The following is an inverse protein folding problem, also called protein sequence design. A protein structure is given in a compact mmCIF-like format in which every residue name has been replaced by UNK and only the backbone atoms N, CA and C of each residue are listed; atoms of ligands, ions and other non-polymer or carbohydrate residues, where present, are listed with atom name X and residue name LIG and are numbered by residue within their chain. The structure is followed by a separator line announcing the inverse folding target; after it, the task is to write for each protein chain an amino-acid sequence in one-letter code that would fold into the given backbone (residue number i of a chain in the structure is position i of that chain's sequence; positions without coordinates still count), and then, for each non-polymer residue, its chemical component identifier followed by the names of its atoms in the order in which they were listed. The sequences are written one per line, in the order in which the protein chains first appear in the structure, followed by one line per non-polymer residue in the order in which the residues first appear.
data_IF_082800147962
#
_entry.id   IF_082800147962
#
_cell.length_a   1.000
_cell.length_b   1.000
_cell.length_c   1.000
_cell.angle_alpha   90.00
_cell.angle_beta   90.00
_cell.angle_gamma   90.00
#
_symmetry.space_group_name_H-M   'P 1'
#
loop_
_entity.id
_entity.type
_entity.pdbx_description
1 polymer ?
#
# COMPACT_ATOMS: atom_id res chain seq x y z
N UNK A 1 -1.47 15.73 -8.14
CA UNK A 1 -1.75 14.12 -7.51
C UNK A 1 -3.18 14.60 -6.73
N UNK A 2 -3.95 13.43 -6.56
CA UNK A 2 -5.50 13.23 -5.44
C UNK A 2 -4.82 13.26 -3.90
N UNK A 3 -3.64 12.70 -4.24
CA UNK A 3 -3.25 12.86 -2.54
C UNK A 3 -2.64 14.05 -1.82
N UNK A 4 -2.16 15.02 -2.82
CA UNK A 4 -1.80 16.31 -2.31
C UNK A 4 -2.58 16.96 -1.45
N UNK A 5 -3.93 16.94 -1.82
CA UNK A 5 -5.15 18.04 -1.54
C UNK A 5 -5.59 17.39 0.09
N UNK A 6 -5.28 15.67 0.10
CA UNK A 6 -5.99 15.32 1.62
C UNK A 6 -5.07 14.67 2.41
N UNK A 7 -3.71 15.53 1.96
CA UNK A 7 -2.87 14.75 2.91
C UNK A 7 -3.29 14.80 4.64
N UNK A 8 -3.48 16.06 5.25
CA UNK A 8 -3.64 16.10 6.10
C UNK A 8 -4.94 15.25 6.47
N UNK A 9 -5.94 14.97 6.37
CA UNK A 9 -7.18 14.21 6.50
C UNK A 9 -6.88 12.54 6.12
N UNK A 10 -5.77 12.58 5.77
CA UNK A 10 -5.28 10.97 5.17
C UNK A 10 -4.93 10.42 6.58
N UNK A 11 -4.20 11.13 7.25
CA UNK A 11 -3.77 10.35 8.35
C UNK A 11 -4.66 9.94 9.32
N UNK A 12 -5.59 10.97 9.67
CA UNK A 12 -6.65 10.60 10.73
C UNK A 12 -8.00 9.48 9.99
N UNK A 13 -8.10 9.20 8.62
CA UNK A 13 -9.01 8.53 8.01
C UNK A 13 -8.62 7.18 7.72
N UNK A 14 -7.09 7.11 7.34
CA UNK A 14 -6.30 6.06 6.59
C UNK A 14 -6.68 4.87 7.97
N UNK A 15 -7.33 4.29 8.32
CA UNK A 15 -7.65 3.47 9.39
C UNK A 15 -7.25 2.06 8.84
N UNK A 16 -7.52 1.33 8.02
CA UNK A 16 -7.45 -0.09 6.82
C UNK A 16 -5.31 0.03 6.96
N UNK A 17 -5.14 1.38 6.29
CA UNK A 17 -3.83 1.26 6.39
C UNK A 17 -3.01 1.26 7.63
N UNK A 18 -3.34 1.92 8.65
CA UNK A 18 -3.20 1.94 10.16
C UNK A 18 -2.92 0.38 10.62
N UNK A 19 -4.12 -0.61 10.36
CA UNK A 19 -3.89 -1.96 10.61
C UNK A 19 -3.09 -2.54 9.89
N UNK A 20 -2.87 -2.44 8.61
CA UNK A 20 -2.09 -2.96 7.47
C UNK A 20 -0.65 -2.98 8.12
N UNK A 21 -0.42 -1.39 8.24
CA UNK A 21 0.99 -1.28 8.51
C UNK A 21 1.65 -1.81 9.82
N UNK A 22 0.63 -1.94 10.89
CA UNK A 22 0.97 -2.82 12.22
C UNK A 22 1.10 -4.13 12.18
N UNK A 23 0.13 -4.43 11.20
CA UNK A 23 0.74 -5.95 10.72
C UNK A 23 1.71 -6.20 10.21
N UNK A 24 2.13 -5.22 9.39
CA UNK A 24 3.55 -5.57 8.16
C UNK A 24 4.26 -5.24 9.15
N UNK A 25 4.75 -4.21 10.05
CA UNK A 25 5.73 -3.85 11.01
C UNK A 25 6.37 -5.28 11.68
N UNK A 26 5.20 -6.60 11.99
CA UNK A 26 5.67 -7.98 12.72
C UNK A 26 6.79 -8.15 11.91
N UNK A 27 7.01 -8.18 10.56
CA UNK A 27 8.05 -8.51 9.93
C UNK A 27 9.23 -7.53 9.62
N UNK A 28 9.82 -6.52 10.73
CA UNK A 28 10.92 -5.68 10.70
C UNK A 28 11.74 -6.13 11.65
N UNK A 29 13.03 -6.39 10.89
CA UNK A 29 14.06 -6.76 12.16
C UNK A 29 14.27 -6.52 13.63
N UNK A 30 14.29 -6.64 14.34
CA UNK A 30 14.65 -6.43 16.44
C UNK A 30 15.63 -5.17 16.01
N UNK A 31 16.90 -5.74 15.38
CA UNK A 31 18.31 -5.08 15.33
C UNK A 31 18.38 -4.63 13.17
N UNK A 32 18.46 -3.54 13.65
CA UNK A 32 18.88 -2.95 12.26
C UNK A 32 19.90 -1.79 12.28
N UNK A 33 21.16 -1.91 13.07
CA UNK A 33 21.55 -1.07 13.70
C UNK A 33 23.05 -1.45 12.47
N UNK A 34 22.92 -2.15 11.60
CA UNK A 34 23.86 -2.28 10.50
C UNK A 34 23.32 -2.29 9.27
N UNK A 35 21.56 -1.70 9.02
CA UNK A 35 21.32 -1.75 7.62
C UNK A 35 20.87 -0.72 7.47
N UNK A 36 21.33 -0.40 5.86
CA UNK A 36 20.77 0.79 5.50
C UNK A 36 19.47 0.31 5.14
N UNK A 37 18.03 0.78 5.24
CA UNK A 37 16.93 0.96 5.04
C UNK A 37 16.55 2.38 4.51
N UNK A 38 15.87 1.77 3.16
CA UNK A 38 14.68 2.62 2.10
C UNK A 38 12.89 2.21 2.13
N UNK A 39 12.00 2.70 2.46
CA UNK A 39 11.01 3.18 2.52
C UNK A 39 10.14 3.81 1.02
N UNK A 40 9.63 3.43 0.28
CA UNK A 40 9.10 3.50 -1.01
C UNK A 40 7.81 4.07 -0.83
N UNK A 41 6.85 5.51 -1.04
CA UNK A 41 5.78 5.52 -0.74
C UNK A 41 5.27 5.74 0.69
N UNK A 42 6.54 6.14 1.68
CA UNK A 42 6.01 6.55 2.59
C UNK A 42 4.85 7.65 3.28
N UNK A 43 4.18 7.97 2.19
CA UNK A 43 3.28 8.89 2.91
C UNK A 43 2.91 9.96 4.06
N UNK A 44 2.40 10.10 4.82
CA UNK A 44 2.13 10.79 6.13
C UNK A 44 2.98 9.74 7.00
N UNK A 45 4.14 8.80 6.83
CA UNK A 45 4.11 8.16 7.88
C UNK A 45 3.71 6.77 8.79
N UNK A 46 2.29 6.33 8.46
CA UNK A 46 1.53 5.67 8.73
C UNK A 46 2.54 3.77 9.23
N UNK A 47 3.79 4.35 8.31
CA UNK A 47 4.65 2.61 8.03
C UNK A 47 5.70 2.74 9.15
N UNK A 48 6.15 4.12 8.33
CA UNK A 48 7.67 5.15 8.79
C UNK A 48 7.50 5.07 10.22
N UNK A 49 6.40 5.16 11.42
CA UNK A 49 6.62 5.18 12.77
C UNK A 49 7.06 3.88 13.08
N UNK A 50 6.73 2.79 12.84
CA UNK A 50 7.37 1.29 13.07
C UNK A 50 9.24 1.44 12.75
N UNK A 51 9.65 1.91 11.55
CA UNK A 51 10.77 1.75 11.16
C UNK A 51 11.55 2.81 12.14
N UNK A 52 11.08 4.04 12.41
CA UNK A 52 11.44 4.80 13.47
C UNK A 52 12.00 4.21 14.92
N UNK A 53 11.02 3.52 15.10
CA UNK A 53 11.52 2.94 16.65
C UNK A 53 12.89 1.57 16.12
N UNK A 54 13.49 1.18 15.20
CA UNK A 54 14.92 0.26 14.91
C UNK A 54 15.74 1.75 14.74
N UNK A 55 16.85 0.91 15.19
CA UNK A 55 18.04 1.25 14.85
C UNK A 55 18.61 0.98 13.85
N UNK A 56 18.63 1.75 12.49
CA UNK A 56 19.07 1.75 11.20
C UNK A 56 20.56 2.01 11.44
N UNK A 57 21.37 2.23 10.85
CA UNK A 57 22.83 2.90 10.05
C UNK A 57 22.32 3.46 9.84
N UNK A 58 21.29 3.89 8.58
CA UNK A 58 20.59 4.93 7.38
C UNK A 58 19.55 4.24 7.50
N UNK A 59 18.38 5.24 7.17
CA UNK A 59 17.01 5.37 6.77
C UNK A 59 16.71 6.17 6.20
N UNK A 60 15.92 6.44 5.17
CA UNK A 60 15.28 6.93 4.59
C UNK A 60 13.82 6.73 4.14
N UNK A 61 12.97 7.77 4.42
CA UNK A 61 11.26 7.72 3.74
C UNK A 61 11.53 8.41 2.43
N UNK A 62 10.63 7.77 1.94
CA UNK A 62 10.31 8.61 0.38
C UNK A 62 9.47 8.62 0.17
N UNK A 63 8.96 9.54 -0.69
CA UNK A 63 7.51 9.46 -1.23
C UNK A 63 7.58 10.52 -2.49
N UNK A 64 6.82 10.75 -3.55
CA UNK A 64 6.49 11.97 -4.86
C UNK A 64 5.39 12.59 -4.26
N UNK A 65 4.82 12.75 -3.09
CA UNK A 65 3.81 13.97 -2.81
C UNK A 65 4.54 14.89 -1.75
N UNK A 66 5.07 16.00 -1.62
CA UNK A 66 5.70 16.92 -1.39
C UNK A 66 4.28 17.59 0.15
N UNK A 67 3.56 17.16 0.20
CA UNK A 67 2.67 17.36 1.28
C UNK A 67 2.47 15.83 1.48
N UNK A 68 2.75 14.93 1.58
CA UNK A 68 2.59 13.83 2.29
C UNK A 68 3.87 13.66 3.19
N UNK A 69 4.94 14.12 2.25
CA UNK A 69 6.36 14.27 3.17
C UNK A 69 6.34 15.55 3.92
N UNK A 70 5.71 16.50 4.07
CA UNK A 70 5.66 17.25 4.63
C UNK A 70 4.71 17.05 6.22
N UNK A 71 3.70 16.26 6.38
CA UNK A 71 2.74 15.69 7.34
C UNK A 71 3.48 14.17 8.27
N UNK A 72 4.26 13.88 7.09
CA UNK A 72 5.64 12.60 7.70
C UNK A 72 6.53 13.41 8.75
N UNK A 73 7.67 14.72 7.81
CA UNK A 73 8.35 15.47 8.48
C UNK A 73 7.64 15.93 9.65
N UNK A 74 6.40 16.65 9.33
CA UNK A 74 5.75 17.24 10.93
C UNK A 74 5.61 16.11 12.32
N UNK A 75 5.20 14.75 11.59
CA UNK A 75 4.70 13.98 12.77
C UNK A 75 6.57 12.98 13.03
N UNK A 76 7.17 13.00 12.52
CA UNK A 76 8.21 11.88 12.66
C UNK A 76 9.50 12.96 12.20
N UNK A 77 10.34 13.78 12.94
CA UNK A 77 10.69 14.84 12.42
C UNK A 77 12.29 14.53 12.53
N UNK A 78 13.00 13.29 12.73
CA UNK A 78 13.93 12.92 13.45
C UNK A 78 14.56 11.74 11.63
N UNK A 79 13.82 11.45 11.19
CA UNK A 79 13.57 11.08 10.07
C UNK A 79 14.09 11.25 9.20
N UNK A 80 14.99 10.94 7.96
CA UNK A 80 15.56 11.33 6.58
C UNK A 80 14.02 11.15 5.99
N UNK A 81 13.68 12.27 5.27
CA UNK A 81 12.52 12.55 3.73
C UNK A 81 12.91 13.36 3.05
N UNK A 82 12.42 12.29 1.61
CA UNK A 82 13.17 13.07 0.64
C UNK A 82 11.95 12.81 -0.32
N UNK A 83 12.34 13.64 -1.15
CA UNK A 83 11.12 13.56 -2.78
C UNK A 83 11.29 12.45 -3.81
N UNK A 84 11.05 11.10 -3.86
CA UNK A 84 11.48 10.12 -4.65
C UNK A 84 10.08 9.62 -5.61
N UNK A 85 10.32 9.71 -6.78
CA UNK A 85 9.02 8.34 -7.71
C UNK A 85 9.74 7.27 -6.89
N UNK A 86 8.70 6.25 -6.78
CA UNK A 86 9.03 5.00 -5.89
C UNK A 86 9.13 4.09 -7.80
N UNK A 87 8.35 4.37 -8.61
CA UNK A 87 8.44 3.62 -10.15
C UNK A 87 9.93 4.24 -10.91
N UNK A 88 11.16 4.96 -10.66
CA UNK A 88 11.97 5.40 -11.06
C UNK A 88 13.01 6.19 -10.19
N UNK A 89 13.50 4.85 -9.27
CA UNK A 89 14.70 5.06 -8.11
C UNK A 89 15.85 5.36 -8.88
N UNK A 90 16.65 6.66 -8.58
CA UNK A 90 17.51 7.15 -8.63
C UNK A 90 18.96 5.88 -7.92
N UNK A 91 19.94 6.22 -8.28
CA UNK A 91 21.26 4.69 -7.96
C UNK A 91 21.06 4.71 -6.48
N UNK A 92 20.27 5.21 -5.78
CA UNK A 92 20.18 4.12 -3.99
C UNK A 92 20.35 3.04 -3.86
N UNK A 93 20.91 2.99 -3.45
CA UNK A 93 21.11 1.38 -2.51
C UNK A 93 20.73 0.82 -1.07
N UNK A 94 20.25 -0.13 -0.60
CA UNK A 94 20.01 -0.30 0.40
C UNK A 94 19.89 -1.33 1.09
N UNK A 95 20.57 -2.24 2.20
CA UNK A 95 19.83 -3.57 2.76
C UNK A 95 18.50 -3.88 2.74
N UNK A 96 17.42 -2.85 3.17
CA UNK A 96 16.07 -3.40 3.32
C UNK A 96 15.34 -2.33 2.21
N UNK A 97 14.22 -2.49 1.45
CA UNK A 97 13.84 -1.67 0.67
C UNK A 97 12.52 -2.59 1.50
N UNK A 98 11.66 -1.16 1.75
CA UNK A 98 10.08 -1.28 2.67
C UNK A 98 8.82 -0.68 1.54
N UNK A 99 7.68 -0.91 1.08
CA UNK A 99 7.07 -1.06 0.76
C UNK A 99 5.58 -1.20 0.98
N UNK A 100 4.46 0.19 2.07
CA UNK A 100 3.53 -0.35 2.74
C UNK A 100 2.53 0.31 1.68
N UNK A 101 1.41 -0.65 1.04
CA UNK A 101 -0.18 -0.25 0.74
C UNK A 101 0.48 1.16 -1.20
N UNK A 102 1.49 0.48 -1.75
CA UNK A 102 2.02 1.21 -2.84
C UNK A 102 2.00 0.36 -4.07
N UNK A 103 2.27 -0.79 -3.92
CA UNK A 103 2.41 -1.31 -4.91
C UNK A 103 1.40 -2.05 -5.92
N UNK A 104 0.26 -1.98 -5.52
CA UNK A 104 -1.40 -2.49 -6.19
C UNK A 104 -1.47 -0.97 -6.98
N UNK A 105 -1.04 -0.35 -6.70
CA UNK A 105 -0.88 1.01 -7.85
C UNK A 105 0.06 0.97 -9.16
N UNK A 106 1.08 -0.02 -9.33
CA UNK A 106 1.72 -0.26 -10.19
C UNK A 106 1.23 -0.73 -11.29
N UNK A 107 1.19 0.21 -12.34
CA UNK A 107 0.63 -0.12 -14.04
C UNK A 107 1.77 -1.56 -14.50
N UNK A 108 2.39 -1.09 -14.44
CA UNK A 108 3.80 -2.14 -14.72
C UNK A 108 3.96 -2.59 -13.61
N UNK A 109 4.21 -3.49 -12.97
CA UNK A 109 4.66 -4.13 -10.99
C UNK A 109 5.68 -4.86 -11.91
N UNK A 110 6.07 -5.72 -12.75
CA UNK A 110 7.27 -6.36 -13.33
C UNK A 110 8.27 -5.42 -13.33
N UNK A 111 8.06 -4.29 -13.80
CA UNK A 111 9.06 -3.08 -14.42
C UNK A 111 9.24 -2.80 -12.93
N UNK A 112 8.18 -1.97 -12.17
CA UNK A 112 8.21 -1.43 -10.83
C UNK A 112 8.88 -2.22 -9.59
N UNK A 113 8.89 -3.65 -9.83
CA UNK A 113 9.57 -4.41 -8.86
C UNK A 113 11.30 -4.65 -9.43
N UNK A 114 11.20 -4.69 -10.85
CA UNK A 114 12.82 -5.04 -11.18
C UNK A 114 13.69 -3.45 -10.64
N UNK A 115 13.00 -2.54 -10.66
CA UNK A 115 13.60 -1.00 -10.07
C UNK A 115 13.66 -1.29 -8.64
N UNK A 116 13.20 -2.26 -8.12
CA UNK A 116 13.68 -2.12 -6.74
C UNK A 116 13.98 -2.84 -6.08
N UNK A 117 14.47 -4.27 -7.24
CA UNK A 117 15.20 -5.07 -6.75
C UNK A 117 16.18 -4.43 -7.18
N UNK A 118 16.78 -3.90 -8.28
CA UNK A 118 18.30 -2.78 -8.33
C UNK A 118 18.48 -1.93 -7.05
N UNK A 119 17.88 -1.73 -6.47
CA UNK A 119 17.99 -1.05 -5.04
C UNK A 119 18.48 -1.45 -3.80
N UNK A 120 17.91 -3.24 -4.25
CA UNK A 120 19.16 -4.10 -3.13
C UNK A 120 20.19 -3.98 -3.16
N UNK A 121 21.31 -3.87 -2.12
CA UNK A 121 22.50 -4.59 -1.98
C UNK A 121 22.42 -6.04 -1.96
N UNK A 122 23.79 -6.32 -2.05
CA UNK A 122 23.80 -7.78 -1.97
C UNK A 122 23.41 -8.35 -0.83
N UNK A 123 22.68 -9.27 -0.85
CA UNK A 123 22.22 -9.94 0.15
C UNK A 123 20.99 -9.33 0.73
N UNK A 124 20.77 -8.00 0.08
CA UNK A 124 19.58 -7.11 -0.07
C UNK A 124 17.94 -8.00 0.37
N UNK A 125 17.20 -7.25 1.11
CA UNK A 125 15.52 -7.97 1.01
C UNK A 125 14.53 -6.95 0.80
N UNK A 126 14.08 -7.66 0.04
CA UNK A 126 12.27 -6.54 -0.32
C UNK A 126 11.39 -7.17 0.78
N UNK A 127 11.20 -6.32 1.35
CA UNK A 127 9.28 -6.17 2.19
C UNK A 127 8.37 -5.84 1.16
N UNK A 128 7.56 -5.93 0.78
CA UNK A 128 6.22 -5.24 0.66
C UNK A 128 4.75 -5.79 1.26
N UNK A 129 3.81 -4.71 1.56
CA UNK A 129 2.77 -5.42 2.09
C UNK A 129 1.66 -4.29 1.06
N UNK A 130 0.85 -5.05 0.40
CA UNK A 130 -0.50 -4.47 -0.45
C UNK A 130 -1.51 -4.77 -0.58
N UNK A 131 -2.55 -4.55 -0.92
CA UNK A 131 -4.19 -4.98 -1.36
C UNK A 131 -3.57 -5.69 -2.42
N UNK A 132 -4.61 -6.81 -2.14
CA UNK A 132 -5.01 -7.73 -3.75
C UNK A 132 -6.80 -8.06 -4.04
N UNK A 133 -6.91 -8.98 -4.86
CA UNK A 133 -7.97 -9.47 -5.30
C UNK A 133 -8.60 -10.18 -4.20
N UNK A 134 -10.02 -9.69 -3.87
CA UNK A 134 -10.92 -10.18 -2.39
C UNK A 134 -11.15 -8.92 -2.00
N UNK A 135 -10.69 -7.50 -2.07
CA UNK A 135 -10.35 -6.49 -1.26
C UNK A 135 -12.08 -5.76 -2.28
N UNK A 136 -12.60 -5.44 -1.17
CA UNK A 136 -14.41 -4.31 -1.78
C UNK A 136 -14.98 -5.22 -2.53
N UNK A 137 -14.53 -6.35 -2.74
CA UNK A 137 -15.96 -6.69 -3.74
C UNK A 137 -17.43 -6.99 -3.31
N UNK A 138 -17.33 -6.40 -2.07
CA UNK A 138 -18.49 -6.40 -1.38
C UNK A 138 -19.99 -5.26 -1.65
N UNK A 139 -19.23 -4.31 -2.87
CA UNK A 139 -19.68 -3.58 -3.80
C UNK A 139 -20.02 -4.17 -5.57
N UNK A 140 -19.17 -4.61 -5.76
CA UNK A 140 -19.21 -5.83 -7.18
C UNK A 140 -21.08 -6.38 -6.76
N UNK A 141 -20.17 -7.45 -5.72
CA UNK A 141 -21.59 -7.93 -5.40
C UNK A 141 -22.88 -7.60 -5.36
N UNK A 142 -22.96 -6.59 -5.12
CA UNK A 142 -24.31 -5.66 -4.41
C UNK A 142 -24.85 -5.27 -5.78
N UNK A 143 -23.37 -4.34 -6.46
CA UNK A 143 -24.39 -4.41 -7.72
C UNK A 143 -22.88 -3.92 -9.18
N UNK A 144 -22.97 -4.74 -10.15
CA UNK A 144 -22.34 -5.70 -11.33
C UNK A 144 -21.96 -3.62 -11.86
N UNK A 145 -22.64 -2.79 -12.00
CA UNK A 145 -22.47 -1.50 -12.30
C UNK A 145 -20.63 -0.83 -11.26
N UNK A 146 -20.98 -1.09 -10.10
CA UNK A 146 -19.50 -0.97 -9.51
C UNK A 146 -18.10 -1.31 -10.27
N UNK A 147 -17.33 -0.99 -10.73
CA UNK A 147 -15.97 -1.15 -11.21
C UNK A 147 -15.55 -2.18 -10.26
N UNK A 148 -14.90 -3.16 -10.75
CA UNK A 148 -14.22 -4.19 -10.32
C UNK A 148 -12.66 -3.21 -9.81
N UNK A 149 -12.26 -3.67 -8.81
CA UNK A 149 -10.67 -3.01 -8.18
C UNK A 149 -9.67 -4.00 -9.20
N UNK A 150 -9.16 -3.17 -10.18
CA UNK A 150 -8.48 -3.94 -11.15
C UNK A 150 -6.58 -4.46 -10.20
N UNK A 151 -7.21 -4.74 -8.82
CA UNK A 151 -6.20 -5.88 -8.53
C UNK A 151 -5.93 -7.18 -8.36
N UNK A 152 -4.91 -7.59 -8.66
CA UNK A 152 -4.30 -8.74 -8.84
C UNK A 152 -4.36 -10.19 -7.81
N UNK A 153 -4.79 -11.19 -8.31
CA UNK A 153 -4.80 -12.26 -7.14
C UNK A 153 -3.28 -12.81 -6.45
N UNK A 154 -3.49 -13.98 -5.70
CA UNK A 154 -2.18 -14.50 -4.66
C UNK A 154 -1.14 -14.84 -6.22
N UNK A 155 -1.84 -15.44 -7.11
CA UNK A 155 -1.04 -16.54 -8.30
C UNK A 155 -0.54 -15.28 -9.13
N UNK A 156 -0.79 -14.26 -9.81
CA UNK A 156 -0.55 -13.42 -10.26
C UNK A 156 0.68 -12.62 -9.91
N UNK A 157 0.69 -12.33 -8.45
CA UNK A 157 1.59 -12.17 -7.89
C UNK A 157 2.96 -12.66 -7.20
N UNK A 158 2.56 -13.87 -7.30
CA UNK A 158 3.97 -14.93 -7.66
C UNK A 158 4.73 -14.79 -8.26
N UNK A 159 3.96 -14.80 -9.74
CA UNK A 159 4.38 -14.84 -11.14
C UNK A 159 4.83 -13.72 -11.11
N UNK A 160 4.14 -12.13 -11.08
CA UNK A 160 4.94 -10.79 -11.55
C UNK A 160 6.38 -10.96 -10.39
N UNK A 161 6.53 -11.22 -8.85
CA UNK A 161 7.90 -11.19 -8.29
C UNK A 161 8.61 -11.74 -8.78
N UNK A 162 8.30 -13.50 -9.67
CA UNK A 162 9.29 -13.87 -10.41
C UNK A 162 10.10 -13.62 -11.89
N UNK A 163 9.05 -13.01 -12.27
CA UNK A 163 9.08 -12.59 -13.88
C UNK A 163 10.37 -11.27 -12.87
N UNK A 164 10.07 -10.65 -11.89
CA UNK A 164 11.11 -9.57 -11.59
C UNK A 164 12.54 -10.00 -10.92
N UNK A 165 12.71 -11.41 -11.47
CA UNK A 165 13.80 -12.07 -10.85
C UNK A 165 14.21 -11.38 -8.96
N UNK A 166 12.79 -11.92 -8.60
CA UNK A 166 12.61 -11.55 -6.85
C UNK A 166 12.15 -12.92 -6.33
N UNK A 167 13.06 -13.83 -5.89
CA UNK A 167 12.27 -14.82 -4.93
C UNK A 167 11.84 -14.94 -3.68
N UNK A 168 10.48 -14.96 -3.58
CA UNK A 168 9.71 -15.07 -2.19
C UNK A 168 9.95 -15.99 -1.35
N UNK A 169 10.63 -15.78 -0.54
CA UNK A 169 11.25 -16.23 1.20
C UNK A 169 10.01 -16.38 1.64
N UNK A 170 9.08 -15.20 2.44
CA UNK A 170 7.42 -16.00 2.87
C UNK A 170 6.86 -14.83 2.49
N UNK A 171 5.50 -15.23 2.39
CA UNK A 171 4.31 -14.52 1.86
C UNK A 171 3.25 -14.97 3.25
N UNK A 172 2.11 -14.29 3.55
CA UNK A 172 0.94 -14.19 4.21
C UNK A 172 -0.16 -13.66 3.63
N UNK A 173 -1.42 -13.68 3.61
CA UNK A 173 -2.33 -13.25 3.26
C UNK A 173 -3.15 -13.00 4.44
N UNK A 174 -3.79 -11.79 4.60
CA UNK A 174 -4.86 -11.43 6.04
C UNK A 174 -6.11 -10.97 5.00
N UNK A 175 -7.19 -11.04 5.89
CA UNK A 175 -8.75 -10.21 5.51
C UNK A 175 -8.55 -9.47 6.43
N UNK A 176 -8.72 -8.26 6.30
CA UNK A 176 -9.56 -7.37 7.79
C UNK A 176 -11.04 -6.77 7.03
N UNK A 177 -11.83 -7.36 7.99
CA UNK A 177 -13.61 -6.24 7.99
C UNK A 177 -13.32 -4.99 8.03
N UNK A 178 -13.73 -3.83 8.15
CA UNK A 178 -14.30 -3.00 7.98
C UNK A 178 -15.92 -2.34 8.19
N UNK A 179 -16.48 -2.00 9.28
CA UNK A 179 -18.11 -1.85 9.40
C UNK A 179 -18.34 -0.75 9.43
N UNK A 180 -19.18 -0.38 8.45
CA UNK A 180 -19.93 1.18 8.31
C UNK A 180 -21.41 1.17 8.51
N UNK A 181 -21.64 2.45 8.90
CA UNK A 181 -23.68 2.78 9.26
C UNK A 181 -23.90 2.41 8.22
N UNK A 182 -23.74 2.84 6.59
CA UNK A 182 -24.59 1.81 5.77
C UNK A 182 -23.38 2.30 4.07
N UNK A 183 -23.70 1.77 2.68
CA UNK A 183 -22.71 1.89 2.14
C UNK A 183 -22.19 3.02 1.55
N UNK A 184 -23.23 3.84 1.57
CA UNK A 184 -22.69 5.49 1.12
C UNK A 184 -21.30 5.59 2.60
N UNK A 185 -21.34 5.50 3.64
CA UNK A 185 -20.64 5.54 4.83
C UNK A 185 -19.44 4.94 3.92
N UNK A 186 -19.54 3.85 3.61
CA UNK A 186 -18.50 3.00 3.21
C UNK A 186 -17.49 3.39 2.36
N UNK A 187 -18.64 3.89 1.12
CA UNK A 187 -17.77 4.59 -0.45
C UNK A 187 -17.05 6.16 -0.13
N UNK A 188 -17.81 7.12 1.00
CA UNK A 188 -17.10 8.22 1.38
C UNK A 188 -15.81 7.64 1.44
N UNK A 189 -15.39 6.72 2.65
CA UNK A 189 -14.44 6.47 3.39
C UNK A 189 -12.85 5.97 1.93
N UNK A 190 -13.71 4.93 1.32
CA UNK A 190 -12.98 4.79 0.55
C UNK A 190 -12.12 5.64 -0.73
N UNK A 191 -13.31 6.56 -0.66
CA UNK A 191 -12.88 7.56 -1.63
C UNK A 191 -11.74 8.66 -1.17
N UNK A 192 -11.98 9.25 0.65
CA UNK A 192 -11.07 9.66 1.33
C UNK A 192 -9.71 9.29 1.15
N UNK A 193 -9.70 7.88 1.47
CA UNK A 193 -7.95 7.65 1.61
C UNK A 193 -7.91 7.00 0.21
N UNK A 194 -8.58 7.77 -1.06
CA UNK A 194 -8.32 7.52 -2.30
C UNK A 194 -8.36 6.14 -2.89
N UNK A 195 -8.72 5.17 -2.66
CA UNK A 195 -8.53 3.78 -2.85
C UNK A 195 -9.32 3.37 -4.27
N UNK A 196 -10.70 4.80 -4.69
CA UNK A 196 -11.28 4.79 -5.60
C UNK A 196 -10.43 5.52 -6.73
N UNK A 197 -10.05 4.94 -7.36
CA UNK A 197 -9.57 5.73 -9.03
C UNK A 197 -10.50 6.09 -9.84
N UNK A 198 -10.36 7.27 -10.55
CA UNK A 198 -11.58 7.76 -10.94
C UNK A 198 -12.97 7.28 -11.34
N UNK A 199 -14.28 7.06 -10.74
CA UNK A 199 -15.67 6.82 -11.01
C UNK A 199 -16.21 7.09 -12.13
N UNK A 200 -16.21 6.18 -13.02
CA UNK A 200 -16.77 6.54 -14.31
C UNK A 200 -18.26 6.22 -14.63
N UNK A 201 -18.33 5.82 -13.28
CA UNK A 201 -20.44 6.45 -13.11
C UNK A 201 -20.65 8.05 -12.75
N UNK A 202 -21.81 8.18 -13.53
CA UNK A 202 -22.13 9.23 -13.39
C UNK A 202 -23.03 9.73 -12.67
N UNK A 203 -22.79 11.15 -11.81
CA UNK A 203 -22.91 11.38 -10.30
C UNK A 203 -24.55 10.54 -10.07
N UNK A 204 -25.53 11.12 -11.06
CA UNK A 204 -26.56 10.58 -10.54
C UNK A 204 -26.94 9.24 -10.58
N UNK A 205 -26.29 8.21 -11.44
CA UNK A 205 -25.88 7.13 -11.62
C UNK A 205 -25.77 6.36 -10.05
N UNK A 206 -24.52 6.78 -9.87
CA UNK A 206 -23.81 6.85 -8.25
C UNK A 206 -25.12 6.97 -6.98
N UNK A 207 -25.79 7.88 -6.94
CA UNK A 207 -26.52 8.39 -6.09
C UNK A 207 -27.40 7.37 -6.21
N UNK A 208 -28.33 7.08 -6.90
CA UNK A 208 -29.13 5.81 -7.41
C UNK A 208 -29.03 4.42 -7.08
N UNK A 209 -27.92 3.94 -7.16
CA UNK A 209 -26.95 2.89 -6.95
C UNK A 209 -26.97 3.00 -5.29
N UNK A 210 -26.10 4.04 -4.55
CA UNK A 210 -26.59 4.44 -3.30
C UNK A 210 -28.01 4.15 -2.58
N UNK A 211 -28.67 4.84 -3.21
CA UNK A 211 -30.45 4.62 -2.65
C UNK A 211 -30.90 3.36 -2.48
N UNK A 212 -30.84 2.67 -3.91
CA UNK A 212 -31.05 1.57 -3.90
C UNK A 212 -30.35 0.25 -2.96
N UNK A 213 -29.23 0.77 -3.00
CA UNK A 213 -28.19 -0.63 -1.62
C UNK A 213 -28.99 -0.02 -0.24
N UNK A 214 -28.85 1.19 0.15
CA UNK A 214 -29.47 1.80 1.14
C UNK A 214 -30.38 1.34 1.48
N UNK A 215 -31.54 0.70 0.85
CA UNK A 215 -33.12 0.38 0.47
C UNK A 215 -33.10 -1.34 0.78
N UNK A 216 -31.91 -2.35 -0.29
CA UNK A 216 -31.65 -3.79 0.44
C UNK A 216 -30.78 -3.77 1.65
N UNK A 217 -29.75 -3.25 2.24
CA UNK A 217 -29.29 -3.42 3.02
C UNK A 217 -29.41 -1.80 4.14
N UNK A 218 -30.36 -2.90 5.43
CA UNK A 218 -30.55 -2.49 6.62
C UNK A 218 -29.79 -3.22 7.36
N UNK A 219 -28.87 -1.32 8.20
CA UNK A 219 -27.84 -1.81 9.11
C UNK A 219 -26.51 -2.04 8.84
N UNK A 220 -25.64 -2.29 9.56
CA UNK A 220 -24.12 -1.99 8.99
C UNK A 220 -23.78 -2.51 7.92
N UNK A 221 -23.01 -2.05 7.32
CA UNK A 221 -22.61 -2.14 5.85
C UNK A 221 -20.62 -3.11 6.00
N UNK A 222 -20.67 -3.75 5.50
CA UNK A 222 -19.29 -4.52 6.18
C UNK A 222 -18.27 -4.48 4.46
N UNK A 223 -17.12 -4.27 4.43
CA UNK A 223 -16.58 -4.07 3.21
C UNK A 223 -14.91 -5.31 3.23
N UNK A 224 -14.29 -5.78 2.97
CA UNK A 224 -13.19 -7.18 3.06
C UNK A 224 -12.14 -6.17 2.53
N UNK A 225 -11.15 -6.10 3.41
CA UNK A 225 -9.53 -5.77 2.71
C UNK A 225 -8.39 -7.11 2.48
N UNK A 226 -8.47 -7.71 1.78
CA UNK A 226 -7.27 -9.01 1.30
C UNK A 226 -6.12 -7.78 1.16
N UNK A 227 -5.07 -8.00 2.39
CA UNK A 227 -3.47 -7.94 1.72
C UNK A 227 -2.66 -8.90 2.16
N UNK A 228 -1.80 -8.61 1.01
CA UNK A 228 -0.88 -9.96 0.52
C UNK A 228 0.55 -9.17 1.41
N UNK A 229 1.53 -9.66 2.19
CA UNK A 229 2.97 -9.15 2.93
C UNK A 229 3.82 -10.46 2.23
N UNK A 230 4.68 -9.54 2.06
CA UNK A 230 5.69 -10.44 0.90
C UNK A 230 7.17 -9.89 1.07
N UNK A 231 7.79 -11.26 1.68
CA UNK A 231 10.06 -11.09 1.94
C UNK A 231 10.66 -11.37 0.66
N UNK A 232 11.31 -10.62 -0.29
CA UNK A 232 11.84 -11.07 -1.41
C UNK A 232 13.47 -11.47 -1.12
N UNK A 233 14.27 -11.85 -1.73
CA UNK A 233 15.52 -11.75 -2.53
C UNK A 233 15.75 -11.58 -3.62
N UNK A 234 16.60 -11.03 -4.48
CA UNK A 234 17.35 -11.16 -5.37
C UNK A 234 17.34 -12.47 -5.78
N UNK A 235 16.61 -13.06 -7.24
CA UNK A 235 17.18 -14.17 -7.14
C UNK A 235 18.73 -14.87 -8.05
N UNK A 236 19.15 -15.57 -7.25
CA UNK A 236 20.75 -16.00 -8.34
C UNK A 236 20.49 -16.93 -9.34
N UNK A 237 20.60 -16.10 -10.51
CA UNK A 237 20.46 -16.31 -11.53
C UNK A 237 22.31 -16.80 -11.73
N UNK A 238 22.37 -17.97 -11.45
CA UNK A 238 23.74 -18.62 -12.04
C UNK A 238 23.37 -17.97 -13.66
N UNK A 239 24.31 -17.63 -13.68
CA UNK A 239 24.88 -16.97 -15.44
C UNK A 239 25.39 -18.41 -15.81
#
# INVERSE_FOLDING_TARGET
MKFDQKAFQYHEKASIQKKVADWFSQWIEKDCSRLAGLELGAGTGLFTRHLALRSFREFCATDISQSMLHEGKVRLPNICWEIQDAWRLEARKADRVYACSLLQWANDPIRVLSVWRDALLENGRLLACFFIEGSLEEFTRLDSRFPAFPWKGEKDWVEIFRAANLDIVRSEIRTDIMTYESPRAALRHIHDIGAISENRMKPSELKRLLEDLERREKGYFELSWRTMRVECLQSNQCL
#
